data_IF_916633794297
#
_entry.id   IF_916633794297
#
_cell.length_a   1.000
_cell.length_b   1.000
_cell.length_c   1.000
_cell.angle_alpha   90.00
_cell.angle_beta   90.00
_cell.angle_gamma   90.00
#
_symmetry.space_group_name_H-M   'P 1'
#
loop_
_entity.id
_entity.type
_entity.pdbx_description
1 polymer ?
#
# COMPACT_ATOMS: atom_id res chain seq x y z
N UNK A 1 -28.83 17.64 4.16
CA UNK A 1 -27.79 17.09 4.55
C UNK A 1 -27.98 16.06 5.71
N UNK A 2 -29.03 15.08 5.20
CA UNK A 2 -29.54 14.15 6.99
C UNK A 2 -29.31 12.36 5.92
N UNK A 3 -29.32 12.04 5.02
CA UNK A 3 -29.86 10.83 4.36
C UNK A 3 -28.48 10.38 3.30
N UNK A 4 -27.29 10.94 3.53
CA UNK A 4 -26.29 10.23 3.13
C UNK A 4 -25.66 9.00 4.09
N UNK A 5 -26.15 8.95 5.12
CA UNK A 5 -25.32 8.24 5.77
C UNK A 5 -26.39 7.48 6.77
N UNK A 6 -27.30 6.21 5.32
CA UNK A 6 -28.30 5.30 5.98
C UNK A 6 -27.72 4.29 6.70
N UNK A 7 -28.02 3.29 7.25
CA UNK A 7 -27.25 2.37 8.16
C UNK A 7 -27.91 1.16 6.55
N UNK A 8 -28.56 1.51 5.85
CA UNK A 8 -29.03 0.53 4.91
C UNK A 8 -27.89 0.43 3.44
N UNK A 9 -27.30 1.60 3.68
CA UNK A 9 -26.14 1.15 2.20
C UNK A 9 -25.32 0.10 2.95
N UNK A 10 -24.85 0.27 3.95
CA UNK A 10 -24.07 -0.52 4.46
C UNK A 10 -24.24 -2.38 4.29
N UNK A 11 -25.37 -2.16 4.63
CA UNK A 11 -26.05 -3.77 4.60
C UNK A 11 -26.44 -4.18 3.14
N UNK A 12 -26.69 -3.57 2.07
CA UNK A 12 -26.84 -3.42 0.40
C UNK A 12 -26.02 -4.26 0.05
N UNK A 13 -24.51 -3.94 0.23
CA UNK A 13 -23.62 -4.61 -0.43
C UNK A 13 -23.25 -5.96 0.04
N UNK A 14 -23.56 -6.89 0.80
CA UNK A 14 -22.99 -7.98 1.41
C UNK A 14 -24.10 -8.96 0.96
N UNK A 15 -24.99 -9.30 0.11
CA UNK A 15 -25.99 -9.89 -0.24
C UNK A 15 -25.41 -10.27 -1.90
N UNK A 16 -25.10 -9.76 -2.17
CA UNK A 16 -24.43 -10.24 -4.28
C UNK A 16 -23.45 -10.70 -4.84
N UNK A 17 -23.38 -12.41 -4.11
CA UNK A 17 -22.96 -13.61 -4.58
C UNK A 17 -23.69 -14.63 -4.09
N UNK A 18 -24.59 -15.38 -4.98
CA UNK A 18 -25.26 -16.85 -5.12
C UNK A 18 -26.36 -17.07 -5.59
N UNK A 19 -26.22 -17.62 -7.00
CA UNK A 19 -27.23 -17.81 -7.99
C UNK A 19 -27.02 -18.07 -9.30
N UNK A 20 -26.54 -19.17 -9.70
CA UNK A 20 -26.33 -19.34 -11.30
C UNK A 20 -27.48 -19.75 -12.14
N UNK A 21 -27.62 -19.62 -13.31
CA UNK A 21 -28.12 -20.24 -14.53
C UNK A 21 -27.72 -20.16 -15.94
N UNK A 22 -27.62 -20.98 -16.62
CA UNK A 22 -27.24 -20.86 -18.20
C UNK A 22 -28.99 -20.60 -18.54
N UNK A 23 -28.55 -19.76 -19.55
CA UNK A 23 -28.94 -20.42 -21.24
C UNK A 23 -28.78 -19.05 -22.33
N UNK A 24 -28.06 -19.82 -23.20
CA UNK A 24 -27.94 -19.73 -24.58
C UNK A 24 -28.29 -17.96 -25.54
N UNK A 25 -27.45 -17.49 -25.86
CA UNK A 25 -27.82 -17.16 -27.18
C UNK A 25 -28.13 -16.03 -27.95
N UNK A 26 -27.25 -15.01 -28.36
CA UNK A 26 -28.15 -13.85 -29.40
C UNK A 26 -26.71 -12.97 -29.54
N UNK A 27 -26.25 -12.80 -30.86
CA UNK A 27 -25.33 -11.84 -31.56
C UNK A 27 -26.13 -10.13 -31.44
N UNK A 28 -25.56 -9.25 -30.83
CA UNK A 28 -25.87 -7.97 -31.47
C UNK A 28 -24.10 -7.04 -30.76
N UNK A 29 -23.56 -6.71 -32.15
CA UNK A 29 -22.73 -5.81 -32.41
C UNK A 29 -23.35 -4.54 -31.81
N UNK A 30 -22.54 -3.75 -31.50
CA UNK A 30 -22.89 -2.19 -31.13
C UNK A 30 -21.43 -1.90 -30.76
N UNK A 31 -21.16 -0.72 -31.19
CA UNK A 31 -20.17 0.10 -31.09
C UNK A 31 -20.35 1.14 -30.02
N UNK A 32 -19.35 1.02 -29.26
CA UNK A 32 -19.59 2.21 -27.84
C UNK A 32 -18.08 2.59 -27.49
N UNK A 33 -17.99 3.94 -27.29
CA UNK A 33 -16.71 4.12 -27.51
C UNK A 33 -15.58 4.15 -26.25
N UNK A 34 -14.16 3.55 -26.36
CA UNK A 34 -13.05 3.82 -25.56
C UNK A 34 -13.25 4.18 -24.63
N UNK A 35 -13.11 3.16 -23.31
CA UNK A 35 -13.06 2.92 -21.88
C UNK A 35 -11.51 2.34 -21.84
N UNK A 36 -10.54 2.30 -21.93
CA UNK A 36 -9.22 1.35 -21.71
C UNK A 36 -10.03 0.17 -20.59
N UNK A 37 -10.29 -0.54 -21.63
CA UNK A 37 -10.47 -1.78 -20.44
C UNK A 37 -9.06 -2.29 -20.21
N UNK A 38 -8.49 -2.47 -18.09
CA UNK A 38 -7.47 -3.13 -18.08
C UNK A 38 -7.33 -4.38 -18.73
N UNK A 39 -5.92 -4.64 -19.78
CA UNK A 39 -5.67 -5.74 -20.28
C UNK A 39 -5.13 -6.08 -19.28
N UNK A 40 -6.21 -7.41 -18.81
CA UNK A 40 -5.83 -8.46 -18.38
C UNK A 40 -4.66 -8.92 -19.13
N UNK A 41 -3.56 -8.91 -18.98
CA UNK A 41 -2.12 -9.56 -19.82
C UNK A 41 -2.39 -10.90 -19.55
N UNK A 42 -3.22 -11.63 -20.09
CA UNK A 42 -3.31 -13.11 -19.91
C UNK A 42 -1.75 -13.90 -19.80
N UNK A 43 -1.57 -14.22 -18.69
CA UNK A 43 0.03 -14.55 -18.12
C UNK A 43 0.30 -15.89 -19.78
N UNK A 44 1.05 -15.39 -20.73
CA UNK A 44 1.59 -16.72 -21.64
C UNK A 44 2.42 -17.55 -20.93
N UNK A 45 1.92 -18.82 -21.00
CA UNK A 45 2.34 -20.28 -20.71
C UNK A 45 1.83 -20.31 -19.29
N UNK A 46 1.49 -21.58 -18.94
CA UNK A 46 1.01 -22.77 -18.63
C UNK A 46 2.02 -22.46 -16.85
N UNK A 47 1.95 -21.92 -15.85
CA UNK A 47 2.47 -22.02 -14.67
C UNK A 47 3.42 -23.55 -13.95
N UNK A 48 4.76 -22.88 -13.81
CA UNK A 48 5.35 -24.03 -13.77
C UNK A 48 5.76 -24.03 -12.63
N UNK A 49 5.82 -25.22 -11.83
CA UNK A 49 6.14 -25.77 -10.71
C UNK A 49 7.52 -26.07 -10.21
N UNK A 50 8.07 -25.71 -9.05
CA UNK A 50 9.32 -26.02 -8.18
C UNK A 50 10.40 -24.64 -9.03
N UNK A 51 11.58 -24.84 -8.27
CA UNK A 51 12.51 -24.02 -8.50
C UNK A 51 12.19 -22.90 -7.55
N UNK A 52 13.53 -21.91 -7.94
CA UNK A 52 13.46 -20.54 -6.62
C UNK A 52 13.02 -19.35 -7.54
N UNK A 53 12.20 -18.49 -6.78
CA UNK A 53 11.82 -17.67 -7.35
C UNK A 53 12.77 -16.40 -5.72
N UNK A 54 13.86 -15.44 -6.61
CA UNK A 54 14.51 -14.61 -6.92
C UNK A 54 13.58 -12.59 -6.77
N UNK A 55 13.09 -12.49 -5.18
CA UNK A 55 12.77 -11.05 -5.38
C UNK A 55 13.77 -9.99 -4.84
N UNK A 56 14.10 -9.20 -5.82
CA UNK A 56 14.71 -7.94 -5.11
C UNK A 56 13.87 -6.80 -4.64
N UNK A 57 14.63 -6.17 -2.91
CA UNK A 57 13.56 -5.33 -2.96
C UNK A 57 14.91 -4.14 -2.40
N UNK A 58 14.63 -2.77 -1.83
CA UNK A 58 15.18 -1.64 -1.31
C UNK A 58 14.57 -1.57 0.07
N UNK A 59 15.64 -1.93 0.64
CA UNK A 59 15.53 -1.92 2.29
C UNK A 59 16.86 -0.15 2.72
N UNK A 60 17.66 0.28 1.99
CA UNK A 60 18.55 1.19 1.89
C UNK A 60 19.22 0.69 3.25
N UNK A 61 19.40 1.50 4.37
CA UNK A 61 20.54 1.32 5.71
C UNK A 61 19.42 0.81 6.77
N UNK A 62 18.17 0.29 6.50
CA UNK A 62 17.36 -0.31 7.40
C UNK A 62 17.80 -2.18 7.42
N UNK A 63 18.03 -2.76 7.99
CA UNK A 63 18.28 -4.18 7.96
C UNK A 63 17.03 -5.02 7.87
N UNK A 64 15.84 -4.49 8.34
CA UNK A 64 14.32 -5.22 8.56
C UNK A 64 14.19 -5.57 9.27
N UNK A 65 12.87 -6.06 9.37
CA UNK A 65 13.12 -7.85 10.84
C UNK A 65 12.40 -8.82 10.33
N UNK A 66 11.70 -9.60 11.05
CA UNK A 66 10.91 -10.62 10.74
C UNK A 66 9.19 -10.37 11.46
N UNK A 67 9.75 -9.15 12.86
CA UNK A 67 8.16 -8.91 13.08
C UNK A 67 6.92 -8.75 12.42
N UNK A 68 5.88 -9.90 12.74
CA UNK A 68 4.65 -9.72 12.31
C UNK A 68 3.61 -8.54 12.96
N UNK A 69 3.98 -7.83 13.88
CA UNK A 69 3.42 -6.87 14.17
C UNK A 69 4.07 -5.61 14.39
N UNK A 70 5.10 -5.59 13.95
CA UNK A 70 6.15 -4.40 14.14
C UNK A 70 7.14 -4.54 12.57
N UNK A 71 6.95 -4.69 11.54
CA UNK A 71 7.10 -4.94 10.33
C UNK A 71 7.95 -3.71 10.15
N UNK A 72 9.35 -3.47 9.62
CA UNK A 72 9.93 -2.35 9.03
C UNK A 72 10.46 -2.28 7.73
N UNK A 73 10.61 -1.33 7.09
CA UNK A 73 11.41 -1.76 6.07
C UNK A 73 11.24 -3.15 4.85
N UNK A 74 11.74 -3.83 4.49
CA UNK A 74 11.78 -4.97 3.83
C UNK A 74 10.80 -6.09 4.43
N UNK A 75 10.49 -6.36 5.86
CA UNK A 75 10.03 -6.93 6.82
C UNK A 75 8.84 -6.67 6.55
N UNK A 76 8.14 -5.73 5.55
CA UNK A 76 6.36 -5.60 5.17
C UNK A 76 6.32 -6.48 4.04
N UNK A 77 7.94 -6.85 3.17
CA UNK A 77 7.36 -7.59 2.14
C UNK A 77 7.81 -9.19 2.33
N UNK A 78 8.31 -9.45 3.21
CA UNK A 78 8.84 -10.58 4.02
C UNK A 78 7.19 -10.93 4.87
N UNK A 79 6.84 -10.30 5.41
CA UNK A 79 5.74 -10.37 6.09
C UNK A 79 4.84 -11.12 5.13
N UNK A 80 4.57 -10.98 4.20
CA UNK A 80 3.69 -11.71 2.84
C UNK A 80 3.87 -13.13 2.61
N UNK A 81 5.27 -13.73 2.57
CA UNK A 81 5.86 -14.33 2.57
C UNK A 81 5.74 -15.63 3.51
N UNK A 82 5.93 -14.94 5.32
CA UNK A 82 6.07 -15.57 6.27
C UNK A 82 5.17 -15.74 6.84
N UNK A 83 3.80 -14.78 6.99
CA UNK A 83 2.27 -14.69 7.80
C UNK A 83 1.60 -14.70 6.83
N UNK A 84 0.35 -15.54 7.69
CA UNK A 84 -0.71 -15.26 6.59
C UNK A 84 -2.04 -14.55 7.43
N UNK A 85 -2.91 -14.00 7.16
CA UNK A 85 -3.90 -13.01 7.60
C UNK A 85 -5.48 -13.32 7.29
N UNK A 86 -5.70 -12.94 8.33
CA UNK A 86 -7.60 -13.66 8.53
C UNK A 86 -8.24 -12.69 6.60
N UNK A 87 -7.75 -11.69 6.22
CA UNK A 87 -7.68 -11.29 5.31
C UNK A 87 -6.96 -10.65 3.77
N UNK A 88 -7.35 -10.50 2.74
CA UNK A 88 -6.08 -10.74 1.54
C UNK A 88 -6.49 -9.41 0.52
N UNK A 89 -5.57 -9.06 0.22
CA UNK A 89 -6.29 -7.71 -1.02
C UNK A 89 -6.45 -8.67 -2.41
N UNK A 90 -7.89 -8.45 -2.93
CA UNK A 90 -7.64 -8.72 -4.53
C UNK A 90 -6.80 -7.84 -5.52
N UNK A 91 -6.79 -8.07 -6.81
CA UNK A 91 -5.91 -7.53 -7.90
C UNK A 91 -6.77 -6.51 -8.31
N UNK A 92 -7.92 -6.12 -7.46
CA UNK A 92 -8.72 -4.77 -7.91
C UNK A 92 -8.82 -3.81 -6.63
N UNK A 93 -7.85 -4.01 -5.71
CA UNK A 93 -8.06 -3.53 -4.02
C UNK A 93 -8.58 -3.87 -3.70
N UNK A 94 -9.96 -4.77 -3.68
CA UNK A 94 -10.95 -5.15 -2.70
C UNK A 94 -10.31 -6.44 -1.71
N UNK A 95 -11.22 -6.17 -0.44
CA UNK A 95 -10.84 -6.90 0.23
C UNK A 95 -11.69 -8.30 0.38
N UNK A 96 -10.99 -9.82 0.45
CA UNK A 96 -11.64 -10.61 0.92
C UNK A 96 -11.02 -11.64 1.65
N UNK A 97 -11.97 -12.59 2.14
CA UNK A 97 -11.25 -13.88 3.61
C UNK A 97 -10.82 -14.84 3.15
N UNK A 98 -9.50 -14.80 3.96
CA UNK A 98 -7.95 -15.56 3.96
C UNK A 98 -8.35 -16.34 4.85
N UNK A 99 -7.24 -16.22 5.86
CA UNK A 99 -7.75 -17.46 6.72
C UNK A 99 -9.27 -17.16 7.53
N UNK A 100 -9.57 -16.86 7.93
CA UNK A 100 -11.16 -16.23 7.75
C UNK A 100 -11.97 -16.93 6.88
N UNK A 101 -13.25 -17.78 7.13
CA UNK A 101 -14.38 -18.20 6.56
C UNK A 101 -15.48 -17.21 6.87
N UNK A 102 -15.39 -16.48 8.09
CA UNK A 102 -16.26 -15.62 8.23
C UNK A 102 -15.88 -14.45 8.74
N UNK A 103 -16.40 -13.35 8.62
CA UNK A 103 -16.07 -11.96 9.32
C UNK A 103 -17.72 -11.30 9.16
N UNK A 104 -17.76 -10.63 10.03
CA UNK A 104 -19.47 -10.27 9.70
C UNK A 104 -19.18 -8.91 11.32
N UNK A 105 -19.90 -7.56 11.14
CA UNK A 105 -19.81 -6.76 12.05
C UNK A 105 -21.52 -6.92 12.78
N UNK A 106 -21.70 -6.90 14.35
CA UNK A 106 -23.22 -6.49 14.88
C UNK A 106 -23.76 -5.37 13.95
N UNK A 107 -25.06 -5.46 14.15
CA UNK A 107 -26.01 -4.20 13.80
C UNK A 107 -25.70 -2.75 14.01
N UNK A 108 -24.90 -2.50 15.07
CA UNK A 108 -24.14 -1.36 15.07
C UNK A 108 -22.52 -0.77 15.31
N UNK A 109 -21.89 -1.88 14.49
CA UNK A 109 -20.73 -2.08 13.96
C UNK A 109 -19.84 -1.62 15.49
N UNK A 110 -20.26 -2.14 16.80
CA UNK A 110 -19.39 -2.53 18.06
C UNK A 110 -18.93 -3.40 17.97
N UNK A 111 -19.46 -4.28 17.62
CA UNK A 111 -18.35 -5.56 17.44
C UNK A 111 -18.23 -6.40 15.97
N UNK A 112 -17.16 -7.20 16.05
CA UNK A 112 -16.74 -7.92 14.96
C UNK A 112 -17.07 -9.29 15.45
N UNK A 113 -17.67 -10.53 14.83
CA UNK A 113 -17.82 -11.87 14.51
C UNK A 113 -16.76 -12.54 13.68
N UNK A 114 -15.33 -12.80 14.24
CA UNK A 114 -14.78 -13.80 12.95
C UNK A 114 -14.48 -15.37 13.02
N UNK A 115 -14.46 -15.78 12.42
CA UNK A 115 -14.30 -17.23 12.41
C UNK A 115 -13.39 -17.96 11.26
N UNK A 116 -11.97 -18.47 11.61
CA UNK A 116 -11.14 -19.58 10.68
C UNK A 116 -11.72 -20.44 10.45
N UNK A 117 -11.22 -21.11 9.05
CA UNK A 117 -11.04 -22.25 8.10
C UNK A 117 -11.04 -23.23 9.15
N UNK A 118 -11.33 -24.60 8.77
CA UNK A 118 -10.66 -25.36 9.68
C UNK A 118 -9.46 -26.24 9.12
N UNK A 119 -8.76 -26.89 9.74
CA UNK A 119 -7.57 -27.61 10.07
C UNK A 119 -6.42 -26.73 9.38
N UNK A 120 -6.72 -25.37 10.15
CA UNK A 120 -5.14 -24.43 9.41
C UNK A 120 -4.15 -25.19 10.29
N UNK A 121 -2.79 -24.96 9.68
CA UNK A 121 -1.46 -24.74 10.41
C UNK A 121 -0.48 -23.72 10.24
N UNK A 122 0.02 -23.57 11.18
CA UNK A 122 1.27 -23.22 11.28
C UNK A 122 2.54 -23.78 10.75
N UNK A 123 3.74 -22.77 10.08
CA UNK A 123 4.89 -23.89 9.60
C UNK A 123 5.07 -25.14 10.78
N UNK A 124 4.87 -24.94 12.15
CA UNK A 124 5.70 -25.99 12.57
C UNK A 124 4.69 -27.13 12.91
N UNK A 125 3.55 -26.82 12.09
CA UNK A 125 2.52 -28.49 12.02
C UNK A 125 1.97 -28.21 13.18
N UNK A 126 1.30 -26.79 14.17
CA UNK A 126 0.54 -26.54 15.40
C UNK A 126 -1.04 -26.37 14.21
N UNK A 127 -2.00 -26.71 14.79
CA UNK A 127 -3.07 -26.07 14.64
C UNK A 127 -3.15 -24.53 14.93
N UNK A 128 -3.83 -23.78 13.96
CA UNK A 128 -4.28 -22.51 13.68
C UNK A 128 -5.79 -22.05 15.05
N UNK A 129 -5.45 -21.39 16.05
CA UNK A 129 -7.03 -21.71 16.87
C UNK A 129 -7.33 -20.26 17.18
N UNK A 130 -8.51 -19.82 17.44
CA UNK A 130 -9.70 -18.79 18.77
C UNK A 130 -8.20 -17.89 19.35
N UNK A 131 -7.19 -18.59 20.36
CA UNK A 131 -5.82 -18.21 21.27
C UNK A 131 -5.17 -17.55 20.38
N UNK A 132 -4.33 -17.99 19.04
CA UNK A 132 -3.69 -17.25 18.37
C UNK A 132 -3.90 -15.89 17.46
N UNK A 133 -5.84 -15.94 17.24
CA UNK A 133 -6.01 -14.69 16.69
C UNK A 133 -5.85 -13.76 17.79
N UNK A 134 -6.93 -14.60 19.33
CA UNK A 134 -6.31 -13.25 20.71
C UNK A 134 -5.27 -12.62 20.73
N UNK A 135 -4.26 -13.95 20.76
CA UNK A 135 -2.83 -13.12 20.93
C UNK A 135 -2.34 -12.37 20.02
N UNK A 136 -2.46 -12.44 18.80
CA UNK A 136 -2.02 -11.89 17.81
C UNK A 136 -2.73 -10.23 17.97
N UNK A 137 -3.78 -10.54 18.13
CA UNK A 137 -4.19 -8.49 17.92
C UNK A 137 -3.73 -8.27 19.58
N UNK A 138 -3.84 -8.63 20.40
CA UNK A 138 -3.59 -8.75 21.77
C UNK A 138 -1.99 -7.75 21.60
N UNK A 139 -0.97 -8.81 21.12
CA UNK A 139 0.10 -8.40 20.72
C UNK A 139 0.09 -6.89 19.39
N UNK A 140 -0.35 -6.87 18.49
CA UNK A 140 -0.32 -6.19 17.58
C UNK A 140 -0.97 -4.44 18.61
N UNK A 141 -2.09 -4.89 19.16
CA UNK A 141 -2.82 -3.29 19.87
C UNK A 141 -2.26 -2.98 21.24
N UNK A 142 -0.84 -3.82 21.60
CA UNK A 142 -0.18 -3.73 22.71
C UNK A 142 0.99 -2.36 22.84
N UNK A 143 0.43 -1.34 23.65
CA UNK A 143 1.18 0.20 23.60
C UNK A 143 2.44 0.02 23.88
N UNK A 144 2.94 -1.05 24.18
CA UNK A 144 4.56 -1.34 25.17
C UNK A 144 5.44 -2.15 23.61
N UNK A 145 4.46 -2.52 22.73
CA UNK A 145 5.33 -3.43 21.50
C UNK A 145 5.43 -1.91 20.22
N UNK A 146 5.51 -0.55 20.85
CA UNK A 146 5.32 0.47 19.80
C UNK A 146 5.40 0.49 18.65
N UNK A 147 4.54 -0.42 18.05
CA UNK A 147 4.35 -0.61 16.32
C UNK A 147 3.91 0.99 15.51
N UNK A 148 4.87 0.90 14.68
CA UNK A 148 4.40 2.00 13.66
C UNK A 148 2.99 2.09 13.29
N UNK A 149 1.94 1.36 13.68
CA UNK A 149 0.64 1.07 13.23
C UNK A 149 -0.32 0.84 14.27
N UNK A 150 0.42 1.35 15.98
CA UNK A 150 -0.52 1.87 16.55
C UNK A 150 -1.67 2.21 16.75
N UNK A 151 -1.37 3.60 15.40
CA UNK A 151 -2.48 4.48 15.31
C UNK A 151 -3.71 4.01 14.55
N UNK A 152 -3.14 2.70 13.88
CA UNK A 152 -4.62 2.29 13.16
C UNK A 152 -5.10 1.31 13.82
N UNK A 153 -4.88 0.91 15.34
CA UNK A 153 -5.46 -0.45 15.65
C UNK A 153 -5.94 0.32 16.99
N UNK A 154 -6.02 1.64 17.31
CA UNK A 154 -6.51 2.27 18.52
C UNK A 154 -7.72 2.43 19.07
N UNK A 155 -8.68 1.76 17.74
CA UNK A 155 -10.07 1.76 18.05
C UNK A 155 -10.15 0.36 18.50
N UNK A 156 -9.97 -0.76 18.36
CA UNK A 156 -9.66 -1.82 19.35
C UNK A 156 -9.78 -1.74 20.60
N UNK A 157 -10.96 -2.11 21.41
CA UNK A 157 -10.78 -2.53 22.77
C UNK A 157 -10.25 -4.11 23.05
N UNK A 158 -9.04 -3.74 23.69
CA UNK A 158 -8.06 -5.01 24.24
C UNK A 158 -8.62 -5.68 24.96
N UNK A 159 -9.74 -4.92 26.30
CA UNK A 159 -10.04 -5.77 27.28
C UNK A 159 -11.44 -6.12 26.56
N UNK A 160 -12.03 -5.94 25.64
CA UNK A 160 -13.06 -6.41 25.62
C UNK A 160 -12.93 -7.37 24.48
N UNK A 161 -12.08 -7.95 23.78
CA UNK A 161 -11.65 -9.13 23.13
C UNK A 161 -12.23 -10.69 23.54
N UNK A 162 -12.70 -11.25 22.75
CA UNK A 162 -14.04 -12.54 23.75
C UNK A 162 -13.36 -13.41 22.63
N UNK A 163 -13.03 -15.10 23.46
CA UNK A 163 -12.94 -16.40 22.47
C UNK A 163 -14.30 -16.72 22.50
N UNK A 164 -15.31 -17.00 21.49
CA UNK A 164 -16.53 -17.33 21.38
C UNK A 164 -16.43 -19.51 21.17
N UNK A 165 -15.50 -19.86 20.27
CA UNK A 165 -15.15 -21.16 20.71
C UNK A 165 -13.81 -21.26 19.75
N UNK A 166 -13.55 -22.61 19.59
CA UNK A 166 -12.21 -22.90 19.34
C UNK A 166 -11.96 -22.31 17.65
N UNK A 167 -12.38 -21.68 17.11
CA UNK A 167 -12.00 -20.49 15.96
C UNK A 167 -12.81 -19.95 15.52
N UNK A 168 -13.57 -19.08 16.73
CA UNK A 168 -14.24 -17.60 16.42
C UNK A 168 -14.30 -17.18 17.44
N UNK A 169 -13.78 -15.52 17.50
CA UNK A 169 -13.77 -14.74 18.17
C UNK A 169 -14.43 -13.55 18.18
N UNK A 170 -14.81 -12.98 18.96
CA UNK A 170 -15.43 -11.53 18.69
C UNK A 170 -14.23 -10.28 19.08
N UNK A 171 -13.96 -9.63 18.08
CA UNK A 171 -13.46 -7.95 18.61
C UNK A 171 -14.74 -7.03 18.92
N UNK A 172 -14.10 -6.45 20.08
CA UNK A 172 -15.05 -4.85 20.18
C UNK A 172 -14.44 -3.48 19.78
N UNK A 173 -14.80 -3.02 19.79
CA UNK A 173 -14.27 -1.13 19.61
C UNK A 173 -15.09 -0.41 20.29
N UNK A 174 -13.89 0.22 21.03
CA UNK A 174 -14.04 1.38 22.13
C UNK A 174 -15.30 2.03 21.84
N UNK A 175 -16.25 2.60 22.71
CA UNK A 175 -17.03 3.72 22.35
C UNK A 175 -17.04 4.49 21.56
N UNK A 176 -17.39 5.00 20.25
CA UNK A 176 -17.78 6.11 20.25
C UNK A 176 -16.70 5.95 18.62
N UNK A 177 -16.17 4.29 18.37
CA UNK A 177 -14.91 4.14 17.38
C UNK A 177 -15.22 3.16 16.60
N UNK A 178 -16.70 2.68 16.45
CA UNK A 178 -17.10 1.65 15.53
C UNK A 178 -17.14 1.71 14.30
N UNK A 179 -17.01 2.94 13.58
CA UNK A 179 -17.02 3.26 12.41
C UNK A 179 -15.11 2.79 11.97
N UNK A 180 -14.76 1.29 11.83
CA UNK A 180 -13.60 0.98 11.70
C UNK A 180 -13.29 -0.49 10.62
N UNK A 181 -12.37 0.48 9.94
CA UNK A 181 -12.35 -0.65 8.22
C UNK A 181 -10.96 -1.85 9.04
N UNK A 182 -11.76 -2.57 9.92
CA UNK A 182 -11.29 -3.95 10.60
C UNK A 182 -10.46 -5.39 9.33
N UNK A 183 -11.17 -4.95 8.33
CA UNK A 183 -10.39 -5.86 7.21
C UNK A 183 -9.28 -5.26 6.68
N UNK A 184 -9.38 -3.84 5.93
CA UNK A 184 -8.03 -3.13 5.49
C UNK A 184 -7.35 -2.95 6.35
N UNK A 185 -7.34 -2.66 7.78
CA UNK A 185 -6.16 -2.65 8.67
C UNK A 185 -5.67 -3.81 9.54
N UNK A 186 -6.06 -5.08 9.34
CA UNK A 186 -5.71 -5.98 9.40
C UNK A 186 -4.95 -6.64 8.75
N UNK A 187 -5.21 -6.84 7.22
CA UNK A 187 -4.53 -7.08 6.03
C UNK A 187 -3.06 -6.58 5.90
N UNK A 188 -2.63 -5.62 6.29
CA UNK A 188 -1.17 -5.09 6.15
C UNK A 188 -0.54 -5.72 7.11
N UNK A 189 -0.90 -5.63 8.42
CA UNK A 189 -0.48 -6.39 10.10
C UNK A 189 -1.01 -6.54 10.89
N UNK A 190 -2.00 -7.88 10.44
CA UNK A 190 -2.62 -8.53 11.35
C UNK A 190 -2.33 -9.84 11.22
N UNK A 191 -1.03 -10.58 11.09
CA UNK A 191 -0.40 -11.04 10.68
C UNK A 191 -1.19 -12.45 12.22
N UNK A 192 -1.48 -13.53 11.78
CA UNK A 192 -1.67 -14.57 12.65
C UNK A 192 -0.56 -15.03 13.43
N UNK A 193 -0.02 -15.41 14.41
CA UNK A 193 0.96 -16.10 14.63
C UNK A 193 0.72 -16.98 16.34
N UNK A 194 1.61 -17.77 16.69
CA UNK A 194 1.30 -18.88 17.34
C UNK A 194 1.70 -18.12 18.78
N UNK A 195 0.68 -18.47 19.64
CA UNK A 195 0.66 -18.22 21.76
C UNK A 195 1.98 -18.17 22.10
N UNK A 196 3.26 -18.87 21.34
CA UNK A 196 4.55 -18.77 21.83
C UNK A 196 5.39 -18.02 20.77
N UNK A 197 4.94 -17.31 19.91
CA UNK A 197 5.69 -16.58 18.64
C UNK A 197 7.22 -15.63 19.52
N UNK A 198 8.11 -15.56 19.23
CA UNK A 198 8.69 -14.40 19.30
C UNK A 198 9.44 -14.10 17.65
N UNK A 199 9.89 -12.64 17.80
CA UNK A 199 10.42 -11.93 15.95
C UNK A 199 11.83 -12.64 15.71
N UNK A 200 12.45 -12.80 17.35
CA UNK A 200 13.73 -13.64 16.54
C UNK A 200 14.06 -14.99 17.18
N UNK A 201 13.92 -15.95 18.03
CA UNK A 201 13.88 -17.01 18.31
C UNK A 201 13.20 -18.23 18.42
N UNK A 202 12.00 -17.69 17.45
CA UNK A 202 10.27 -18.24 17.18
C UNK A 202 9.60 -17.38 15.72
N UNK A 203 9.76 -17.09 14.76
CA UNK A 203 9.75 -15.96 13.89
C UNK A 203 8.50 -17.06 12.98
N UNK A 204 7.84 -17.96 13.80
CA UNK A 204 6.97 -19.23 12.94
C UNK A 204 5.51 -18.35 12.34
N UNK A 205 4.93 -18.39 11.57
CA UNK A 205 3.56 -18.05 10.76
C UNK A 205 3.12 -19.13 9.58
N UNK A 206 2.14 -19.08 9.46
CA UNK A 206 1.39 -19.73 8.83
C UNK A 206 1.09 -19.30 7.16
N UNK A 207 2.07 -18.50 6.51
CA UNK A 207 1.97 -17.66 5.16
C UNK A 207 2.94 -19.30 3.91
N UNK A 208 2.64 -18.46 2.75
CA UNK A 208 3.02 -19.61 1.78
C UNK A 208 4.11 -20.09 2.08
N UNK A 209 5.22 -19.72 2.79
CA UNK A 209 6.69 -20.36 2.79
C UNK A 209 7.16 -20.05 4.48
N UNK A 210 7.90 -20.70 4.31
CA UNK A 210 8.31 -21.01 5.71
C UNK A 210 9.89 -20.54 5.77
N UNK A 211 10.59 -19.96 6.66
CA UNK A 211 11.64 -18.99 6.78
C UNK A 211 12.84 -20.20 7.30
N UNK A 212 13.81 -20.61 6.11
CA UNK A 212 14.66 -21.50 6.31
C UNK A 212 16.32 -20.28 6.52
N UNK A 213 16.52 -19.22 6.34
CA UNK A 213 17.59 -18.05 7.16
C UNK A 213 16.98 -16.89 6.44
N UNK A 214 17.91 -15.88 7.58
CA UNK A 214 17.36 -14.58 7.70
C UNK A 214 18.87 -14.18 7.76
N UNK A 215 19.76 -13.24 7.10
CA UNK A 215 20.72 -12.60 7.15
C UNK A 215 20.30 -11.11 6.95
N UNK A 216 20.22 -10.40 7.83
CA UNK A 216 19.45 -8.89 8.11
C UNK A 216 20.29 -7.79 7.17
N UNK A 217 19.61 -6.77 6.10
CA UNK A 217 20.45 -6.54 5.15
C UNK A 217 21.02 -6.74 4.21
N UNK A 218 20.89 -8.18 3.94
CA UNK A 218 21.44 -9.36 2.64
C UNK A 218 20.36 -9.96 1.81
N UNK A 219 20.07 -11.06 3.04
CA UNK A 219 19.02 -11.52 2.36
C UNK A 219 18.03 -12.67 3.16
N UNK A 220 17.18 -12.93 2.74
CA UNK A 220 15.81 -13.97 3.39
C UNK A 220 15.45 -15.32 2.81
N UNK A 221 16.25 -16.26 2.94
CA UNK A 221 15.52 -17.46 2.45
C UNK A 221 15.06 -18.28 3.12
N UNK A 222 13.78 -19.06 2.05
CA UNK A 222 12.31 -19.48 2.43
C UNK A 222 12.00 -20.68 1.61
N UNK A 223 11.62 -21.81 2.64
CA UNK A 223 11.30 -23.19 1.77
C UNK A 223 9.20 -23.07 1.36
N UNK A 224 8.81 -22.79 0.54
CA UNK A 224 7.40 -23.64 0.12
C UNK A 224 7.21 -24.37 2.06
N UNK A 225 5.69 -23.78 2.42
CA UNK A 225 4.86 -24.63 3.28
C UNK A 225 3.88 -25.62 2.63
N UNK A 226 4.11 -26.53 2.25
CA UNK A 226 3.70 -27.91 1.51
C UNK A 226 1.77 -27.63 2.22
N UNK A 227 2.22 -27.96 3.54
CA UNK A 227 0.36 -27.42 4.57
C UNK A 227 -0.23 -26.46 4.20
N UNK A 228 0.20 -25.76 2.95
CA UNK A 228 -0.12 -24.03 2.72
C UNK A 228 -2.11 -24.09 2.55
N UNK A 229 -2.89 -23.40 2.99
CA UNK A 229 -4.19 -23.58 2.91
C UNK A 229 -4.87 -23.38 1.96
N UNK A 230 -4.23 -22.83 0.68
CA UNK A 230 -4.36 -22.46 -0.62
C UNK A 230 -3.97 -23.73 -1.00
N UNK A 231 -4.75 -24.82 -1.85
CA UNK A 231 -4.24 -25.71 -2.85
C UNK A 231 -3.74 -25.06 -3.91
N UNK A 232 -2.66 -25.82 -4.28
CA UNK A 232 -1.89 -25.52 -5.21
C UNK A 232 -0.64 -24.29 -5.57
N UNK A 233 -0.56 -23.62 -4.33
CA UNK A 233 -0.06 -22.46 -4.13
C UNK A 233 1.23 -22.92 -2.88
N UNK A 234 1.87 -22.01 -2.81
CA UNK A 234 2.83 -21.72 -3.94
C UNK A 234 3.38 -22.31 -5.18
N UNK A 235 4.03 -21.83 -6.16
CA UNK A 235 4.58 -22.93 -6.74
C UNK A 235 5.67 -22.69 -7.09
N UNK A 236 6.75 -21.91 -6.63
CA UNK A 236 8.48 -21.87 -6.45
C UNK A 236 8.57 -23.03 -4.90
N UNK A 237 9.53 -23.20 -5.33
CA UNK A 237 9.85 -24.60 -4.25
C UNK A 237 10.49 -23.61 -2.82
N UNK A 238 11.68 -22.57 -3.28
CA UNK A 238 11.98 -21.71 -2.59
C UNK A 238 11.91 -20.16 -3.04
N UNK A 239 11.86 -19.29 -1.79
CA UNK A 239 12.14 -17.94 -2.34
C UNK A 239 13.57 -17.35 -1.75
N UNK A 240 13.77 -16.48 -2.59
CA UNK A 240 14.49 -16.39 -1.60
C UNK A 240 14.42 -14.02 -1.91
N UNK A 241 14.53 -13.75 -1.18
CA UNK A 241 14.11 -11.97 -0.83
C UNK A 241 15.87 -11.17 -1.00
N UNK A 242 15.90 -10.55 -1.77
CA UNK A 242 17.24 -9.90 -1.74
C UNK A 242 16.90 -8.26 -1.92
N UNK A 243 18.12 -7.93 -0.45
CA UNK A 243 18.00 -6.74 -0.23
C UNK A 243 18.97 -6.01 -1.09
N UNK A 244 18.65 -4.70 -1.33
CA UNK A 244 19.55 -3.29 -2.20
C UNK A 244 19.64 -2.53 -1.44
N UNK A 245 20.89 -1.30 -1.87
CA UNK A 245 20.79 -0.43 -1.04
C UNK A 245 20.26 0.57 -2.18
N UNK A 246 20.55 0.44 -3.47
CA UNK A 246 19.64 1.61 -4.32
C UNK A 246 19.14 0.64 -5.41
N UNK A 247 18.35 1.32 -6.45
CA UNK A 247 17.89 1.31 -7.43
C UNK A 247 18.48 0.64 -8.68
N UNK A 248 19.80 1.26 -8.92
CA UNK A 248 20.22 0.79 -10.04
C UNK A 248 21.08 -0.45 -9.40
N UNK A 249 21.17 -0.53 -8.63
CA UNK A 249 21.84 -2.00 -8.49
C UNK A 249 21.26 -2.99 -8.35
N UNK A 250 20.39 -2.89 -8.13
CA UNK A 250 19.01 -3.93 -8.10
C UNK A 250 18.38 -3.61 -9.92
N UNK A 251 18.78 -2.98 -10.32
CA UNK A 251 18.26 -3.08 -11.86
C UNK A 251 18.72 -3.43 -12.75
N UNK A 252 20.14 -3.44 -12.33
CA UNK A 252 21.22 -3.95 -13.54
C UNK A 252 21.39 -5.90 -12.88
N UNK A 253 21.22 -5.49 -11.79
CA UNK A 253 20.90 -7.30 -11.29
C UNK A 253 19.57 -7.77 -11.72
N UNK A 254 18.57 -7.54 -11.79
CA UNK A 254 17.30 -7.84 -12.76
C UNK A 254 18.12 -7.92 -14.18
N UNK A 255 18.42 -7.09 -14.89
CA UNK A 255 18.76 -7.45 -16.34
C UNK A 255 20.16 -8.26 -16.62
N UNK A 256 20.54 -8.32 -15.23
CA UNK A 256 21.93 -9.65 -15.22
C UNK A 256 21.79 -10.94 -14.82
N UNK A 257 19.73 -11.51 -14.83
CA UNK A 257 19.06 -12.36 -14.11
C UNK A 257 19.64 -12.84 -13.12
N UNK A 258 20.37 -12.15 -12.01
CA UNK A 258 20.71 -12.16 -11.12
C UNK A 258 19.23 -12.44 -9.92
N UNK A 259 18.03 -11.67 -10.24
CA UNK A 259 16.58 -11.85 -9.63
C UNK A 259 15.53 -11.69 -10.84
N UNK A 260 14.37 -12.43 -10.11
CA UNK A 260 13.48 -12.57 -11.13
C UNK A 260 12.45 -11.56 -11.19
N UNK A 261 12.30 -10.90 -9.89
CA UNK A 261 11.36 -9.81 -9.81
C UNK A 261 12.32 -8.34 -8.75
N UNK A 262 11.63 -7.56 -9.39
CA UNK A 262 11.88 -5.42 -8.81
C UNK A 262 10.89 -5.75 -8.16
N UNK A 263 10.82 -5.10 -6.77
CA UNK A 263 9.66 -4.66 -6.30
C UNK A 263 9.36 -2.80 -6.06
N UNK A 264 8.37 -2.32 -6.51
CA UNK A 264 8.66 -0.88 -6.12
C UNK A 264 10.06 -0.33 -7.36
N UNK A 265 9.46 -0.08 -8.26
CA UNK A 265 10.46 0.05 -9.39
C UNK A 265 9.74 1.76 -9.57
N UNK A 266 10.77 2.75 -9.31
CA UNK A 266 10.28 4.50 -9.64
C UNK A 266 9.84 4.00 -11.14
N UNK A 267 8.70 5.37 -11.54
CA UNK A 267 8.25 5.60 -12.47
C UNK A 267 9.43 6.28 -13.71
N UNK A 268 10.18 6.47 -13.26
CA UNK A 268 11.90 7.15 -13.94
C UNK A 268 12.32 6.54 -14.95
N UNK A 269 12.93 5.01 -13.62
CA UNK A 269 13.19 3.85 -14.54
C UNK A 269 12.48 2.84 -15.75
N UNK A 270 11.03 3.48 -15.44
CA UNK A 270 10.12 2.38 -16.75
C UNK A 270 10.30 2.65 -17.65
N UNK A 271 10.68 3.38 -18.49
CA UNK A 271 11.45 3.75 -20.18
C UNK A 271 12.13 2.76 -19.91
N UNK A 272 13.22 2.60 -19.45
CA UNK A 272 14.62 1.89 -19.55
C UNK A 272 14.32 0.23 -19.78
N UNK A 273 13.52 -0.13 -18.23
CA UNK A 273 13.11 -1.50 -18.11
C UNK A 273 12.22 -2.08 -19.47
N UNK A 274 11.35 -1.14 -19.62
CA UNK A 274 10.54 -1.55 -20.45
C UNK A 274 10.99 -1.63 -22.45
N UNK A 275 11.99 -1.00 -22.26
CA UNK A 275 13.14 -1.37 -23.36
C UNK A 275 13.90 -2.78 -23.83
N UNK A 276 14.21 -3.53 -22.74
CA UNK A 276 14.77 -5.19 -22.50
C UNK A 276 13.59 -5.92 -22.64
N UNK A 277 13.03 -6.56 -24.10
CA UNK A 277 12.20 -7.56 -24.15
C UNK A 277 12.41 -8.70 -23.24
N UNK A 278 13.29 -8.76 -22.54
CA UNK A 278 13.32 -9.64 -21.22
C UNK A 278 12.48 -9.46 -20.32
N UNK A 279 12.04 -8.53 -19.88
CA UNK A 279 11.28 -7.61 -19.17
C UNK A 279 9.81 -7.39 -19.29
N UNK A 280 9.48 -7.84 -18.28
CA UNK A 280 7.83 -7.31 -18.26
C UNK A 280 7.82 -6.50 -17.04
N UNK A 281 6.75 -5.42 -17.19
CA UNK A 281 6.76 -4.01 -16.30
C UNK A 281 5.44 -4.60 -15.85
N UNK A 282 4.99 -4.38 -14.95
CA UNK A 282 3.81 -4.79 -13.86
C UNK A 282 3.39 -3.81 -13.11
N UNK A 283 2.30 -2.85 -13.74
CA UNK A 283 1.85 -1.60 -13.00
C UNK A 283 0.42 -2.42 -12.20
N UNK A 284 -0.04 -1.76 -10.92
CA UNK A 284 -0.81 -2.29 -10.20
C UNK A 284 -1.44 -0.71 -9.65
N UNK A 285 -2.52 -1.02 -9.83
CA UNK A 285 -3.71 0.41 -9.11
C UNK A 285 -3.05 0.32 -7.36
N UNK A 286 -2.76 1.28 -6.97
CA UNK A 286 -2.68 1.50 -5.65
C UNK A 286 -3.85 2.64 -4.83
N UNK A 287 -4.09 2.23 -3.59
CA UNK A 287 -4.48 3.57 -2.33
C UNK A 287 -3.39 4.44 -2.34
N UNK A 288 -1.91 4.67 -2.76
CA UNK A 288 -1.28 5.35 -2.48
C UNK A 288 -1.78 6.80 -3.51
N UNK A 289 -1.34 8.10 -2.75
CA UNK A 289 -1.66 9.06 -3.31
C UNK A 289 -0.23 9.92 -3.33
N UNK A 290 0.34 11.06 -4.03
CA UNK A 290 1.28 11.64 -3.86
C UNK A 290 0.72 13.34 -3.56
N UNK A 291 0.94 13.88 -2.70
CA UNK A 291 0.36 15.27 -2.64
C UNK A 291 1.17 16.32 -1.72
N UNK A 292 1.40 17.53 -2.01
CA UNK A 292 1.98 18.54 -1.49
C UNK A 292 0.67 18.91 -0.11
N UNK A 293 1.55 18.35 1.27
CA UNK A 293 0.91 18.32 1.98
C UNK A 293 1.62 20.12 3.19
N UNK A 294 0.17 20.87 3.54
CA UNK A 294 0.50 22.70 3.49
C UNK A 294 -0.01 22.54 5.08
N UNK A 295 1.35 22.85 5.67
CA UNK A 295 1.61 23.40 7.32
C UNK A 295 -0.01 24.19 7.73
N UNK A 296 -0.63 24.09 7.99
CA UNK A 296 -2.16 24.96 8.70
C UNK A 296 -1.74 25.75 9.81
N UNK A 297 -0.45 25.18 10.74
CA UNK A 297 -0.08 25.87 12.09
C UNK A 297 1.00 27.09 11.42
N UNK A 298 1.26 26.85 10.25
CA UNK A 298 2.35 28.16 9.89
C UNK A 298 1.86 29.21 8.44
N UNK A 299 2.19 29.90 8.90
CA UNK A 299 2.07 31.08 8.08
C UNK A 299 3.10 30.82 6.58
N UNK A 300 2.73 31.21 5.74
CA UNK A 300 1.07 31.62 4.97
C UNK A 300 0.14 30.58 5.33
N UNK A 301 0.39 29.05 4.92
CA UNK A 301 -0.30 28.89 4.80
C UNK A 301 -2.22 28.58 6.00
N UNK A 302 -2.12 29.41 7.06
CA UNK A 302 -2.72 29.77 7.46
C UNK A 302 -4.07 30.18 7.11
N UNK A 303 -3.87 31.14 6.24
CA UNK A 303 -5.16 31.93 5.02
C UNK A 303 -5.43 30.76 3.46
N UNK A 304 -6.66 30.94 3.84
CA UNK A 304 -7.52 30.09 2.55
C UNK A 304 -7.25 30.59 1.37
N UNK A 305 -6.98 31.47 1.02
CA UNK A 305 -6.51 32.13 0.01
C UNK A 305 -5.25 31.93 -0.48
N UNK A 306 -4.46 31.46 0.47
CA UNK A 306 -2.76 30.82 0.05
C UNK A 306 -3.11 29.84 -0.52
N UNK A 307 -3.70 28.74 0.09
CA UNK A 307 -4.48 27.06 0.30
C UNK A 307 -4.71 26.76 -1.07
N UNK A 308 -5.97 27.87 -1.61
CA UNK A 308 -7.08 27.90 -2.75
C UNK A 308 -6.15 28.22 -4.32
N UNK A 309 -5.43 29.00 -4.00
CA UNK A 309 -3.69 29.42 -4.91
C UNK A 309 -2.91 28.28 -4.87
N UNK A 310 -2.81 27.74 -3.98
CA UNK A 310 -1.68 26.34 -4.36
C UNK A 310 -2.47 25.16 -5.00
N UNK A 311 -3.96 25.05 -4.69
CA UNK A 311 -4.27 24.16 -5.21
C UNK A 311 -4.60 24.67 -7.01
N UNK A 312 -4.67 25.78 -6.93
CA UNK A 312 -4.71 25.99 -8.81
C UNK A 312 -3.66 26.42 -9.34
N UNK A 313 -2.18 26.47 -8.73
CA UNK A 313 -0.93 26.45 -9.10
C UNK A 313 -0.46 24.44 -9.97
N UNK A 314 -1.35 23.68 -9.45
CA UNK A 314 -0.89 22.40 -9.68
C UNK A 314 -1.85 21.88 -10.72
N UNK A 315 -0.98 22.04 -12.29
CA UNK A 315 -1.10 21.16 -12.76
C UNK A 315 -0.91 19.86 -12.97
N UNK A 316 -2.00 19.09 -12.19
CA UNK A 316 -2.18 17.62 -11.84
C UNK A 316 -2.03 17.16 -13.14
N UNK A 317 -2.27 17.23 -15.08
CA UNK A 317 -2.24 15.93 -15.49
C UNK A 317 -0.81 16.79 -16.09
N UNK A 318 -0.16 17.56 -16.25
CA UNK A 318 1.38 17.63 -16.45
C UNK A 318 2.20 16.64 -15.09
N UNK A 319 1.93 16.99 -14.16
CA UNK A 319 2.80 16.09 -12.31
C UNK A 319 2.27 14.75 -13.08
N UNK A 320 1.20 14.05 -13.33
CA UNK A 320 0.63 12.86 -13.64
C UNK A 320 1.53 12.61 -15.41
N UNK A 321 1.59 13.20 -16.45
CA UNK A 321 2.29 12.78 -17.50
C UNK A 321 4.03 13.07 -17.27
N UNK A 322 4.62 13.72 -16.88
CA UNK A 322 5.98 14.13 -16.83
C UNK A 322 6.53 13.80 -15.16
N UNK A 323 6.11 13.79 -14.08
CA UNK A 323 6.19 13.39 -13.02
C UNK A 323 6.15 11.95 -12.79
N UNK A 324 4.76 11.34 -12.82
CA UNK A 324 4.75 10.09 -13.22
C UNK A 324 5.05 9.14 -13.88
N UNK A 325 5.59 9.79 -15.16
CA UNK A 325 5.70 9.31 -16.78
C UNK A 325 4.26 8.44 -17.04
N UNK A 326 3.44 8.89 -16.70
CA UNK A 326 1.87 8.14 -16.79
C UNK A 326 1.53 7.62 -16.11
N UNK A 327 2.39 6.82 -14.64
CA UNK A 327 1.60 5.89 -13.80
C UNK A 327 0.81 6.49 -12.86
N UNK A 328 0.23 6.84 -12.93
CA UNK A 328 -1.12 7.79 -12.15
C UNK A 328 -2.39 8.07 -12.65
N UNK A 329 -3.30 8.65 -11.86
CA UNK A 329 -4.31 9.43 -11.95
C UNK A 329 -4.73 10.76 -11.58
N UNK A 330 -5.03 11.71 -12.28
CA UNK A 330 -5.49 12.81 -11.21
C UNK A 330 -6.04 12.90 -10.19
N UNK A 331 -5.99 13.06 -8.81
CA UNK A 331 -6.54 12.89 -7.59
C UNK A 331 -7.25 13.77 -7.61
N UNK A 332 -8.99 14.23 -6.81
CA UNK A 332 -9.32 15.09 -6.08
C UNK A 332 -8.94 15.57 -4.87
N UNK A 333 -8.01 15.36 -4.02
CA UNK A 333 -7.43 15.75 -3.11
C UNK A 333 -7.77 14.64 -1.80
N UNK A 334 -9.19 13.58 -2.30
CA UNK A 334 -9.33 11.93 -1.53
C UNK A 334 -8.50 11.52 -2.17
N UNK A 335 -8.26 10.53 -0.69
CA UNK A 335 -7.83 8.97 -0.94
C UNK A 335 -8.66 7.97 -1.20
N UNK A 336 -8.12 7.24 -1.72
CA UNK A 336 -8.49 5.64 -2.06
C UNK A 336 -9.71 5.56 -3.23
N UNK A 337 -9.41 6.26 -4.42
CA UNK A 337 -10.31 5.87 -5.07
C UNK A 337 -11.47 4.20 -5.46
N UNK A 338 -10.77 3.56 -4.86
CA UNK A 338 -11.68 2.40 -4.92
C UNK A 338 -12.11 2.06 -3.36
N UNK A 339 -12.28 3.08 -2.56
CA UNK A 339 -13.18 2.99 -1.52
C UNK A 339 -14.71 3.27 -2.06
N UNK A 340 -15.62 1.99 -1.72
CA UNK A 340 -16.68 1.94 -2.27
C UNK A 340 -17.84 3.21 -1.63
N UNK A 341 -16.84 4.07 -1.14
CA UNK A 341 -17.55 5.42 -0.23
C UNK A 341 -16.96 6.50 -0.81
N UNK A 342 -16.10 6.45 -2.15
CA UNK A 342 -15.61 7.36 -2.83
C UNK A 342 -16.62 8.37 -3.18
N UNK A 343 -16.43 9.67 -3.21
CA UNK A 343 -17.38 10.65 -3.60
C UNK A 343 -16.58 11.24 -5.35
N UNK A 344 -17.42 10.52 -6.22
CA UNK A 344 -16.79 10.92 -7.54
C UNK A 344 -17.56 11.80 -8.58
N UNK A 345 -18.94 12.60 -7.23
CA UNK A 345 -18.98 13.80 -8.29
C UNK A 345 -18.36 15.36 -7.69
N UNK A 346 -17.33 14.99 -6.87
CA UNK A 346 -16.23 15.83 -6.58
C UNK A 346 -15.73 16.32 -7.75
N UNK A 347 -16.20 17.76 -8.48
CA UNK A 347 -15.23 17.77 -9.93
C UNK A 347 -13.46 18.19 -9.34
N UNK A 348 -13.01 17.86 -10.16
CA UNK A 348 -11.51 18.21 -10.67
C UNK A 348 -11.45 20.09 -10.30
N UNK A 349 -10.17 20.16 -9.77
CA UNK A 349 -10.02 21.40 -9.35
C UNK A 349 -8.81 21.73 -11.24
N UNK A 350 -9.17 22.80 -11.72
CA UNK A 350 -8.48 23.44 -13.19
C UNK A 350 -7.14 23.63 -12.44
N UNK A 351 -6.25 23.64 -13.70
CA UNK A 351 -5.14 24.78 -12.97
C UNK A 351 -5.57 26.01 -13.71
N UNK A 352 -5.34 27.32 -12.90
CA UNK A 352 -5.32 28.25 -13.53
C UNK A 352 -4.10 28.94 -12.86
N UNK A 353 -3.33 29.76 -13.33
CA UNK A 353 -2.56 30.26 -12.74
C UNK A 353 -2.77 31.81 -12.24
N UNK A 354 -4.10 32.65 -13.16
CA UNK A 354 -4.44 33.70 -12.80
C UNK A 354 -4.98 34.15 -11.49
N UNK A 355 -5.67 33.25 -11.55
CA UNK A 355 -6.44 32.86 -10.33
C UNK A 355 -5.84 32.81 -8.97
N UNK A 356 -4.84 31.92 -9.46
CA UNK A 356 -3.93 31.47 -8.30
C UNK A 356 -3.18 32.97 -8.03
N UNK A 357 -2.87 33.85 -8.59
CA UNK A 357 -1.84 34.83 -8.45
C UNK A 357 -2.93 35.96 -7.82
N UNK A 358 -4.24 35.59 -8.66
CA UNK A 358 -4.76 36.89 -7.46
C UNK A 358 -5.71 36.89 -6.35
N UNK A 359 -5.38 35.25 -5.92
CA UNK A 359 -5.64 35.10 -4.54
C UNK A 359 -4.36 35.20 -3.81
N UNK A 360 -3.30 35.07 -4.21
CA UNK A 360 -2.24 35.18 -3.26
C UNK A 360 -1.95 37.05 -3.27
N UNK A 361 -2.18 37.72 -4.05
CA UNK A 361 -2.00 39.30 -3.90
C UNK A 361 -3.50 39.64 -2.62
N UNK A 362 -4.37 39.06 -3.15
CA UNK A 362 -5.43 39.39 -1.98
C UNK A 362 -5.14 39.45 -0.11
N UNK A 363 -4.49 38.09 -0.58
CA UNK A 363 -3.43 37.39 0.78
C UNK A 363 -2.55 38.22 1.03
N UNK A 364 -2.17 39.62 0.47
CA UNK A 364 -0.88 40.20 0.68
C UNK A 364 0.45 39.58 0.18
N UNK A 365 0.42 38.70 -0.42
CA UNK A 365 1.32 37.69 -0.78
C UNK A 365 1.91 37.69 -2.19
N UNK A 366 2.75 38.71 -2.25
CA UNK A 366 3.45 39.47 -3.40
C UNK A 366 4.56 39.15 -4.05
N UNK A 367 5.15 38.76 -3.32
CA UNK A 367 7.03 37.59 -3.64
C UNK A 367 6.77 36.48 -2.60
N UNK A 368 5.87 35.31 -2.58
CA UNK A 368 6.00 34.75 -1.80
C UNK A 368 7.01 33.62 -1.73
N UNK A 369 7.50 33.30 -0.83
CA UNK A 369 8.74 31.99 -0.88
C UNK A 369 8.26 30.62 0.03
N UNK A 370 8.04 29.71 0.03
CA UNK A 370 7.62 28.74 0.57
C UNK A 370 8.90 27.81 0.51
N UNK A 371 9.05 27.09 1.49
CA UNK A 371 10.03 25.63 1.58
C UNK A 371 9.55 24.37 0.99
N UNK A 372 9.92 23.65 0.52
CA UNK A 372 9.39 22.28 0.13
C UNK A 372 10.21 21.67 0.56
N UNK A 373 9.52 20.61 2.10
CA UNK A 373 10.29 19.70 2.72
C UNK A 373 10.01 18.46 1.60
N UNK A 374 11.04 17.43 1.54
CA UNK A 374 10.95 16.00 1.00
C UNK A 374 11.80 15.64 1.67
N UNK A 375 11.11 13.89 1.84
CA UNK A 375 11.45 12.81 2.89
C UNK A 375 12.67 12.55 1.56
N UNK A 376 14.38 12.38 1.85
CA UNK A 376 15.35 11.52 1.52
C UNK A 376 15.35 10.34 1.05
N UNK A 377 14.29 10.10 0.08
CA UNK A 377 14.32 8.77 -0.59
C UNK A 377 14.84 8.36 -1.87
N UNK A 378 14.38 10.08 -2.41
CA UNK A 378 14.90 10.78 -3.84
C UNK A 378 16.20 11.16 -3.72
N UNK A 379 16.76 10.62 -4.39
CA UNK A 379 18.73 11.25 -4.59
C UNK A 379 18.09 12.75 -4.70
N UNK A 380 19.21 13.75 -4.67
CA UNK A 380 19.33 15.03 -5.36
C UNK A 380 19.33 14.51 -6.61
N UNK A 381 18.46 14.57 -7.63
CA UNK A 381 17.91 15.30 -8.88
C UNK A 381 17.82 16.31 -8.74
N UNK A 382 19.09 17.18 -9.18
CA UNK A 382 18.74 18.95 -9.86
C UNK A 382 17.21 18.24 -11.02
N UNK A 383 16.87 18.86 -10.61
CA UNK A 383 15.47 19.54 -11.68
C UNK A 383 16.19 20.40 -12.61
N UNK A 384 17.15 20.38 -13.37
CA UNK A 384 17.64 21.00 -14.11
C UNK A 384 16.85 20.35 -15.84
N UNK A 385 16.01 21.18 -15.87
CA UNK A 385 14.86 21.18 -17.02
C UNK A 385 13.67 21.04 -17.01
N UNK A 386 12.56 21.49 -16.93
CA UNK A 386 12.06 22.58 -17.68
C UNK A 386 11.34 23.87 -17.16
N UNK A 387 12.56 24.52 -17.05
CA UNK A 387 11.85 26.21 -16.77
C UNK A 387 12.70 26.99 -18.06
N UNK A 388 12.73 27.79 -18.55
CA UNK A 388 13.54 28.08 -20.07
C UNK A 388 14.49 29.19 -19.67
N UNK A 389 15.57 28.73 -20.05
CA UNK A 389 17.09 29.64 -19.84
C UNK A 389 18.42 29.72 -18.65
N UNK A 390 18.95 28.92 -19.39
CA UNK A 390 20.51 29.48 -18.66
C UNK A 390 21.52 29.75 -17.37
N UNK A 391 21.66 28.69 -16.72
CA UNK A 391 23.56 29.41 -16.22
C UNK A 391 24.13 28.82 -15.54
N UNK A 392 25.24 28.75 -15.12
CA UNK A 392 26.45 27.81 -14.67
C UNK A 392 26.62 28.52 -13.29
N UNK A 393 27.81 27.45 -12.42
CA UNK A 393 27.69 27.39 -11.36
C UNK A 393 29.02 27.91 -10.64
N UNK A 394 28.49 28.19 -9.46
CA UNK A 394 30.42 28.26 -8.58
C UNK A 394 30.03 27.65 -7.12
N UNK A 395 30.63 27.09 -6.34
CA UNK A 395 30.19 26.31 -5.75
C UNK A 395 30.92 26.69 -4.21
N UNK A 396 29.98 26.12 -2.96
CA UNK A 396 31.04 25.88 -1.98
C UNK A 396 30.22 24.79 -0.58
N UNK A 397 31.30 23.45 -0.29
CA UNK A 397 31.06 22.93 0.80
C UNK A 397 29.83 21.93 1.54
N UNK A 398 30.06 20.95 2.01
CA UNK A 398 28.88 20.40 2.30
C UNK A 398 29.19 20.37 4.04
N UNK A 399 27.72 20.10 4.22
CA UNK A 399 26.84 20.06 5.81
C UNK A 399 25.86 19.48 5.09
N UNK A 400 25.32 18.70 6.36
CA UNK A 400 23.96 17.98 6.22
C UNK A 400 22.84 19.32 6.70
N UNK A 401 22.48 19.30 5.42
CA UNK A 401 21.31 20.09 4.94
C UNK A 401 20.02 19.83 3.88
N UNK A 402 18.92 19.72 4.27
CA UNK A 402 17.42 19.69 3.59
C UNK A 402 17.93 20.62 2.41
N UNK A 403 17.80 19.99 1.20
CA UNK A 403 17.86 20.36 -0.07
C UNK A 403 16.93 21.31 -0.42
N UNK A 404 17.35 22.58 -0.25
CA UNK A 404 16.36 23.82 -0.47
C UNK A 404 16.36 24.00 -1.95
N UNK A 405 15.29 24.16 -2.39
CA UNK A 405 14.54 24.51 -3.93
C UNK A 405 14.17 25.73 -3.84
N UNK A 406 15.36 26.87 -4.12
CA UNK A 406 14.53 28.31 -4.58
C UNK A 406 13.83 28.40 -5.72
N UNK A 407 12.73 28.93 -5.54
CA UNK A 407 12.25 28.98 -7.16
C UNK A 407 12.54 30.40 -7.13
N UNK A 408 13.18 30.70 -7.44
CA UNK A 408 13.95 32.24 -8.70
C UNK A 408 13.24 33.00 -9.80
N UNK A 409 12.48 34.12 -9.39
CA UNK A 409 12.12 34.68 -10.23
C UNK A 409 12.51 34.91 -11.63
N UNK A 410 12.18 34.59 -13.29
CA UNK A 410 13.18 34.81 -14.36
C UNK A 410 13.51 36.44 -14.51
N UNK A 411 15.00 36.34 -14.48
CA UNK A 411 14.85 37.79 -15.11
C UNK A 411 14.10 38.28 -15.95
N UNK A 412 14.20 39.68 -16.14
CA UNK A 412 13.47 40.79 -17.11
C UNK A 412 14.28 40.75 -18.25
#
# INVERSE_FOLDING_TARGET
MSELFSRRVFLGNSLAVGGSLLLGGGLLSGCDSGAPAAASAALAGTPVRGGRLRVGIIDGDQAGNLDAHKPVGGGIIRGWALYAKCWEWNADVSTRLALAEFAEPNADASAWTLRLKPGLEFHHGKSITADDMLFSILRLTDPQLASPFAGLVGAIDRQALRKLDERTIEIRFKQGQSFYPLDETLISFGGIVPTDYHPVTNPVGAGPYRLKSFLPGQRSLYTRFENYYKPNRPYADELEIIEFKDQVSRAAALRAGQIDVASGVQAEHSALLKADPRLRLYASPSTSFTGFNLNLAKAPFQDVRVRQAFRLLADRQELVARGLNGFGRVANDLYSPHDPTYNHAIAQRPYDLDQARSLLRQAGQNDLRVELDHHAGARRQRCTGVCPAGAEGRGASEGQSGGRIRLQRPAT
#
